data_IF_335108732860
#
_entry.id   IF_335108732860
#
_cell.length_a   1.000
_cell.length_b   1.000
_cell.length_c   1.000
_cell.angle_alpha   90.00
_cell.angle_beta   90.00
_cell.angle_gamma   90.00
#
_symmetry.space_group_name_H-M   'P 1'
#
loop_
_entity.id
_entity.type
_entity.pdbx_description
1 polymer ?
#
# COMPACT_ATOMS: atom_id res chain seq x y z
N UNK A 1 -9.58 -22.16 1.79
CA UNK A 1 -9.95 -20.42 1.57
C UNK A 1 -10.58 -20.03 2.02
N UNK A 2 -9.98 -18.60 2.95
CA UNK A 2 -10.91 -17.70 3.76
C UNK A 2 -12.03 -17.17 3.37
N UNK A 3 -13.11 -18.05 4.19
CA UNK A 3 -14.09 -17.53 3.81
C UNK A 3 -14.44 -16.03 3.58
N UNK A 4 -13.85 -14.97 3.57
CA UNK A 4 -14.37 -14.09 4.04
C UNK A 4 -13.19 -12.78 3.25
N UNK A 5 -13.41 -11.45 2.87
CA UNK A 5 -12.31 -10.66 2.76
C UNK A 5 -11.90 -10.11 3.83
N UNK A 6 -10.22 -9.91 3.84
CA UNK A 6 -9.14 -9.74 5.05
C UNK A 6 -9.64 -8.11 4.94
N UNK A 7 -9.28 -7.48 6.20
CA UNK A 7 -10.03 -6.32 7.04
C UNK A 7 -8.79 -5.56 6.95
N UNK A 8 -8.58 -4.40 6.78
CA UNK A 8 -7.38 -3.60 6.73
C UNK A 8 -8.15 -2.28 6.70
N UNK A 9 -7.06 -1.12 7.66
CA UNK A 9 -7.08 0.20 7.75
C UNK A 9 -6.11 0.68 7.23
N UNK A 10 -6.08 1.81 6.39
CA UNK A 10 -4.90 2.41 5.83
C UNK A 10 -5.44 4.21 6.64
N UNK A 11 -3.95 4.65 6.75
CA UNK A 11 -4.35 5.78 7.63
C UNK A 11 -3.22 6.90 6.77
N UNK A 12 -3.35 8.31 6.74
CA UNK A 12 -2.24 9.50 6.63
C UNK A 12 -0.83 9.18 7.69
N UNK A 13 -0.02 9.44 7.27
CA UNK A 13 1.33 9.21 7.97
C UNK A 13 1.35 11.00 8.92
N UNK A 14 0.36 11.49 8.95
CA UNK A 14 0.37 13.04 9.69
C UNK A 14 0.17 12.58 11.54
N UNK A 15 1.13 13.61 11.81
CA UNK A 15 0.69 13.92 13.00
C UNK A 15 2.30 14.86 13.56
N UNK A 16 2.60 14.89 14.86
CA UNK A 16 3.25 15.72 15.45
C UNK A 16 4.62 14.83 15.66
N UNK A 17 3.70 13.55 16.78
CA UNK A 17 4.52 12.72 17.61
C UNK A 17 4.26 11.45 16.91
N UNK A 18 5.14 10.01 16.43
CA UNK A 18 4.70 8.82 16.41
C UNK A 18 3.68 7.87 17.22
N UNK A 19 3.86 8.46 18.56
CA UNK A 19 2.96 7.56 19.59
C UNK A 19 1.64 7.14 18.77
N UNK A 20 0.89 8.15 18.55
CA UNK A 20 -0.53 7.85 18.39
C UNK A 20 -0.88 6.90 16.90
N UNK A 21 0.25 7.20 15.82
CA UNK A 21 0.11 5.87 15.31
C UNK A 21 0.39 4.81 15.19
N UNK A 22 1.52 4.48 16.53
CA UNK A 22 2.65 3.32 16.59
C UNK A 22 0.68 2.36 17.70
N UNK A 23 0.10 2.97 18.49
CA UNK A 23 -0.77 2.97 19.04
C UNK A 23 -2.12 2.66 18.33
N UNK A 24 -2.53 3.29 17.54
CA UNK A 24 -3.48 2.95 16.38
C UNK A 24 -3.44 1.51 15.78
N UNK A 25 -1.78 1.11 15.09
CA UNK A 25 -1.53 -0.10 14.32
C UNK A 25 -1.85 -1.24 15.61
N UNK A 26 -1.28 -0.90 17.12
CA UNK A 26 -1.32 -2.62 17.86
C UNK A 26 -2.78 -2.38 17.99
N UNK A 27 -3.17 -1.17 18.50
CA UNK A 27 -5.07 -1.35 18.57
C UNK A 27 -5.69 -1.96 17.52
N UNK A 28 -5.65 -1.73 16.26
CA UNK A 28 -5.87 -2.54 15.42
C UNK A 28 -5.39 -4.22 15.11
N UNK A 29 -4.87 -4.39 15.88
CA UNK A 29 -4.66 -5.74 15.07
C UNK A 29 -5.53 -6.19 16.75
N UNK A 30 -5.44 -5.89 17.84
CA UNK A 30 -6.45 -5.91 19.05
C UNK A 30 -7.87 -6.48 18.50
N UNK A 31 -8.29 -5.24 18.13
CA UNK A 31 -9.41 -5.00 17.11
C UNK A 31 -10.18 -6.00 15.91
N UNK A 32 -9.23 -7.05 15.88
CA UNK A 32 -9.11 -7.85 14.67
C UNK A 32 -9.15 -8.15 13.43
N UNK A 33 -8.60 -6.62 12.92
CA UNK A 33 -7.86 -6.26 11.69
C UNK A 33 -6.87 -7.14 10.70
N UNK A 34 -7.11 -7.42 10.11
CA UNK A 34 -5.57 -8.51 9.56
C UNK A 34 -4.60 -7.63 8.68
N UNK A 35 -4.86 -5.89 8.06
CA UNK A 35 -4.01 -5.15 8.37
C UNK A 35 -3.82 -3.74 8.73
N UNK A 36 -2.50 -3.30 8.76
CA UNK A 36 -2.77 -1.77 9.08
C UNK A 36 -1.72 -1.09 8.02
N UNK A 37 -1.64 -0.41 7.29
CA UNK A 37 -1.25 0.41 6.52
C UNK A 37 -1.10 1.93 6.39
N UNK A 38 -0.14 2.76 6.34
CA UNK A 38 -0.04 3.97 6.17
C UNK A 38 0.91 4.25 5.08
N UNK A 39 0.05 5.58 4.43
CA UNK A 39 -0.01 6.71 3.63
C UNK A 39 1.93 6.84 3.23
N UNK A 40 2.43 7.22 2.45
CA UNK A 40 3.86 7.68 1.91
C UNK A 40 4.11 9.16 1.54
N UNK A 41 3.68 9.74 2.56
CA UNK A 41 4.12 11.39 2.43
C UNK A 41 5.23 11.87 2.48
N UNK A 42 6.17 12.72 2.07
CA UNK A 42 7.15 13.61 2.95
C UNK A 42 6.61 15.12 3.13
N UNK A 43 5.92 15.49 2.29
CA UNK A 43 4.71 16.62 2.56
C UNK A 43 3.78 16.67 1.89
N UNK A 44 2.66 17.03 2.30
CA UNK A 44 1.10 17.03 1.93
C UNK A 44 0.70 18.65 1.60
N UNK A 45 1.19 19.59 1.10
CA UNK A 45 1.05 20.96 0.53
C UNK A 45 2.23 21.39 -0.30
N UNK A 46 1.58 21.94 -1.40
CA UNK A 46 2.68 22.41 -2.60
C UNK A 46 3.13 23.96 -2.26
N UNK A 47 3.06 24.44 -0.78
CA UNK A 47 3.54 25.72 -0.44
C UNK A 47 4.26 25.49 0.63
N UNK A 48 4.08 23.61 1.60
CA UNK A 48 4.99 23.77 2.08
C UNK A 48 4.52 23.55 3.64
N UNK A 49 3.32 24.17 3.64
CA UNK A 49 2.60 25.04 4.92
C UNK A 49 1.24 23.36 5.58
N UNK A 50 1.99 21.84 4.65
CA UNK A 50 0.86 21.06 5.18
C UNK A 50 0.57 20.37 6.48
N UNK A 51 -0.11 19.44 6.65
CA UNK A 51 -0.09 18.87 8.28
C UNK A 51 1.62 18.15 8.45
N UNK A 52 1.68 18.15 10.02
CA UNK A 52 3.32 17.67 10.12
C UNK A 52 2.92 15.87 9.79
N UNK A 53 4.57 15.57 9.50
CA UNK A 53 4.68 14.12 8.55
C UNK A 53 5.45 13.47 9.33
N UNK A 54 5.28 12.44 9.62
CA UNK A 54 6.17 11.17 10.48
C UNK A 54 6.14 9.81 9.30
N UNK A 55 7.60 9.55 9.64
CA UNK A 55 8.47 8.28 8.90
C UNK A 55 7.56 7.49 8.82
N UNK A 56 6.53 6.59 7.68
CA UNK A 56 5.77 5.34 7.64
C UNK A 56 6.24 4.50 8.42
N UNK A 57 7.74 3.97 7.79
CA UNK A 57 8.52 2.75 8.16
C UNK A 57 9.29 2.79 9.30
N UNK A 58 9.61 4.00 10.20
CA UNK A 58 9.60 4.05 11.47
C UNK A 58 8.57 3.47 12.37
N UNK A 59 7.50 3.76 12.12
CA UNK A 59 6.05 3.91 12.77
C UNK A 59 6.25 1.82 12.51
N UNK A 60 6.10 1.57 11.07
CA UNK A 60 5.78 0.29 10.57
C UNK A 60 6.99 -0.49 11.54
N UNK A 61 8.24 0.06 11.72
CA UNK A 61 8.66 -0.84 12.50
C UNK A 61 8.54 -1.12 14.27
N UNK A 62 8.26 0.06 14.72
CA UNK A 62 7.60 -0.38 16.05
C UNK A 62 6.27 -0.87 15.95
N UNK A 63 5.53 -0.91 15.42
CA UNK A 63 4.28 -1.31 15.13
C UNK A 63 4.60 -3.53 14.88
N UNK A 64 5.33 -3.65 13.91
CA UNK A 64 5.87 -4.91 14.18
C UNK A 64 6.62 -5.48 15.23
N UNK A 65 7.17 -4.99 16.11
CA UNK A 65 8.18 -5.33 17.68
C UNK A 65 6.26 -5.35 18.29
N UNK A 66 5.47 -5.05 17.96
CA UNK A 66 4.61 -4.70 19.08
C UNK A 66 3.21 -6.16 18.67
N UNK A 67 3.29 -6.05 18.26
CA UNK A 67 2.09 -7.13 17.00
C UNK A 67 2.93 -8.49 16.50
N UNK A 68 1.77 -9.36 16.04
CA UNK A 68 2.28 -10.33 15.92
C UNK A 68 1.31 -11.67 14.74
N UNK A 69 0.10 -10.67 15.00
CA UNK A 69 -0.15 -11.50 12.92
C UNK A 69 -1.02 -10.32 12.15
N UNK A 70 -1.01 -9.30 12.43
CA UNK A 70 -1.58 -8.30 11.75
C UNK A 70 -0.57 -7.52 10.63
N UNK A 71 -0.88 -8.41 8.81
CA UNK A 71 0.00 -7.20 7.90
C UNK A 71 0.55 -5.97 7.93
N UNK A 72 1.48 -5.39 7.42
CA UNK A 72 1.74 -4.16 7.89
C UNK A 72 2.63 -3.69 6.55
N UNK A 73 2.24 -2.35 6.25
CA UNK A 73 2.99 -2.05 5.13
C UNK A 73 2.46 -0.50 4.44
N UNK A 74 2.97 0.02 3.17
CA UNK A 74 2.45 1.38 2.63
C UNK A 74 1.37 1.12 1.92
N UNK A 75 0.71 1.87 2.09
CA UNK A 75 -0.67 2.04 0.79
C UNK A 75 -0.68 4.00 0.45
N UNK A 76 -0.20 3.95 -0.54
CA UNK A 76 1.30 3.45 -1.48
C UNK A 76 2.52 4.33 -1.01
N UNK A 77 3.60 3.77 -1.36
CA UNK A 77 4.99 4.26 -1.41
C UNK A 77 4.95 4.29 -2.77
N UNK A 78 5.10 5.87 -3.17
CA UNK A 78 6.02 6.49 -4.71
C UNK A 78 7.16 5.75 -4.58
N UNK A 79 7.59 4.72 -5.23
CA UNK A 79 8.84 4.40 -5.77
C UNK A 79 9.51 4.94 -6.56
N UNK A 80 9.57 6.03 -7.29
CA UNK A 80 10.15 6.99 -8.13
C UNK A 80 10.62 8.22 -7.60
N UNK A 81 10.33 8.32 -6.20
CA UNK A 81 10.58 9.17 -5.17
C UNK A 81 11.91 9.18 -4.03
N UNK A 82 12.23 7.10 -4.42
CA UNK A 82 12.89 6.45 -3.49
C UNK A 82 14.08 6.22 -4.11
N UNK A 83 15.37 5.74 -3.47
CA UNK A 83 16.17 4.68 -4.02
C UNK A 83 15.84 3.59 -3.75
N UNK A 84 15.75 2.84 -4.96
CA UNK A 84 15.00 1.32 -4.79
C UNK A 84 16.23 0.22 -3.72
N UNK A 85 17.31 0.39 -3.81
CA UNK A 85 18.20 -0.32 -3.05
C UNK A 85 18.37 0.38 -1.18
N UNK A 86 17.34 1.34 -1.14
CA UNK A 86 17.47 1.65 0.27
C UNK A 86 16.53 1.30 0.69
N UNK A 87 15.30 1.36 -0.50
CA UNK A 87 13.90 0.43 0.36
C UNK A 87 14.03 -0.47 0.07
N UNK A 88 15.03 -1.47 -0.72
CA UNK A 88 15.35 -2.72 -0.28
C UNK A 88 15.30 -3.59 1.35
N UNK A 89 16.24 -2.20 1.70
CA UNK A 89 16.72 -2.60 2.68
C UNK A 89 15.63 -2.68 3.79
N UNK A 90 15.44 -1.20 3.73
CA UNK A 90 13.93 -1.17 4.84
C UNK A 90 13.20 -1.99 5.02
N UNK A 91 12.10 -2.58 3.72
CA UNK A 91 11.70 -3.58 3.46
C UNK A 91 11.91 -4.76 4.03
N UNK A 92 13.32 -5.30 4.06
CA UNK A 92 13.50 -6.22 4.07
C UNK A 92 13.69 -6.38 5.61
N UNK A 93 14.49 -6.00 6.34
CA UNK A 93 14.84 -4.98 7.76
C UNK A 93 13.37 -4.92 8.36
N UNK A 94 12.40 -4.93 7.99
CA UNK A 94 10.40 -4.72 8.54
C UNK A 94 10.21 -5.96 8.70
N UNK A 95 10.37 -7.01 6.96
CA UNK A 95 10.07 -8.22 6.86
C UNK A 95 10.27 -9.12 7.98
N UNK A 96 11.96 -8.96 8.26
CA UNK A 96 12.56 -10.10 9.00
C UNK A 96 12.01 -9.30 10.67
N UNK A 97 11.62 -8.16 10.41
CA UNK A 97 11.49 -7.85 12.65
C UNK A 97 9.91 -8.15 12.46
N UNK A 98 9.20 -8.36 11.47
CA UNK A 98 7.84 -8.93 11.62
C UNK A 98 7.40 -10.40 11.58
N UNK A 99 8.69 -10.61 10.66
CA UNK A 99 8.85 -12.48 10.65
C UNK A 99 7.77 -12.60 9.21
N UNK A 100 7.22 -11.95 8.71
CA UNK A 100 7.20 -12.07 7.57
C UNK A 100 5.63 -11.74 6.83
N UNK A 101 5.28 -10.54 7.50
CA UNK A 101 4.15 -9.58 7.58
C UNK A 101 3.80 -8.29 6.83
N UNK A 102 5.10 -8.13 6.22
CA UNK A 102 4.91 -6.63 5.13
C UNK A 102 4.24 -6.79 3.57
N UNK A 103 3.76 -6.39 3.71
CA UNK A 103 3.52 -5.86 2.04
C UNK A 103 3.17 -4.69 1.72
N UNK A 104 4.30 -4.57 0.58
CA UNK A 104 4.59 -3.39 -0.06
C UNK A 104 3.47 -2.65 -0.95
N UNK A 105 3.04 -2.07 -0.93
CA UNK A 105 1.89 -0.82 -1.79
C UNK A 105 2.58 -0.12 -2.75
N UNK A 106 2.64 0.09 -3.91
CA UNK A 106 3.64 1.03 -4.79
C UNK A 106 2.94 1.66 -5.46
N UNK A 107 3.32 2.62 -6.29
CA UNK A 107 3.15 3.40 -7.21
C UNK A 107 4.07 4.29 -7.98
N UNK A 108 3.52 5.46 -8.89
CA UNK A 108 4.30 6.27 -9.43
C UNK A 108 3.96 7.84 -8.41
N UNK A 109 3.08 7.52 -7.34
CA UNK A 109 3.30 8.81 -6.54
C UNK A 109 2.31 9.86 -7.73
N UNK A 110 2.08 11.04 -6.42
CA UNK A 110 1.21 12.41 -7.45
C UNK A 110 1.69 13.42 -7.08
N UNK A 111 2.01 14.47 -8.24
CA UNK A 111 3.07 15.64 -7.87
C UNK A 111 2.04 16.50 -7.27
N UNK A 112 0.51 16.33 -7.02
CA UNK A 112 -0.63 17.34 -6.15
C UNK A 112 0.12 17.64 -5.16
N UNK A 113 0.17 16.81 -4.53
CA UNK A 113 0.78 17.30 -2.90
C UNK A 113 2.09 17.22 -2.28
N UNK A 114 3.08 17.91 -2.99
CA UNK A 114 4.19 18.46 -2.84
C UNK A 114 5.34 17.87 -3.01
N UNK A 115 5.35 16.45 -2.97
CA UNK A 115 6.17 15.05 -2.48
C UNK A 115 7.36 15.38 -4.02
N UNK A 116 7.28 15.88 -4.49
CA UNK A 116 7.97 15.95 -6.24
C UNK A 116 8.11 17.13 -6.31
N UNK A 117 7.76 18.34 -6.45
CA UNK A 117 7.60 19.71 -7.30
C UNK A 117 9.18 19.92 -6.31
N UNK A 118 8.59 20.34 -4.54
CA UNK A 118 9.32 21.19 -3.58
C UNK A 118 10.76 20.61 -3.67
N UNK A 119 10.85 19.15 -3.64
CA UNK A 119 12.39 18.54 -3.90
C UNK A 119 12.86 17.95 -5.13
N UNK A 120 12.47 19.08 -6.21
CA UNK A 120 12.53 19.25 -7.46
C UNK A 120 12.77 17.45 -8.24
N UNK A 121 12.19 16.46 -7.66
CA UNK A 121 11.68 14.93 -8.19
C UNK A 121 11.49 15.12 -9.69
N UNK A 122 11.49 14.07 -10.38
CA UNK A 122 10.99 13.99 -11.50
C UNK A 122 9.34 14.04 -11.70
N UNK A 123 8.79 14.79 -11.99
CA UNK A 123 7.17 15.05 -12.06
C UNK A 123 6.33 14.80 -13.00
N UNK A 124 6.90 14.10 -14.23
CA UNK A 124 6.58 13.61 -15.25
C UNK A 124 5.59 12.22 -14.89
N UNK A 125 4.67 12.13 -15.57
CA UNK A 125 3.94 10.54 -15.06
C UNK A 125 4.34 9.59 -16.11
N UNK A 126 5.15 9.61 -17.15
CA UNK A 126 5.82 8.41 -17.83
C UNK A 126 7.12 8.18 -17.54
N UNK A 127 7.64 9.32 -17.01
CA UNK A 127 9.29 8.67 -16.53
C UNK A 127 9.09 8.85 -15.25
N UNK A 128 8.16 9.24 -14.48
CA UNK A 128 7.56 7.93 -13.05
C UNK A 128 7.31 7.00 -13.13
N UNK A 129 6.46 6.53 -14.26
CA UNK A 129 6.33 4.81 -14.91
C UNK A 129 7.12 4.09 -15.21
N UNK A 130 7.80 4.66 -15.55
CA UNK A 130 9.67 4.05 -16.04
C UNK A 130 10.43 3.85 -14.97
N UNK A 131 10.45 4.88 -14.23
CA UNK A 131 11.40 4.53 -12.54
C UNK A 131 10.61 3.74 -11.56
N UNK A 132 9.43 3.88 -11.56
CA UNK A 132 8.61 2.53 -10.89
C UNK A 132 8.66 1.25 -11.68
N UNK A 133 8.78 1.01 -13.07
CA UNK A 133 9.63 -0.20 -13.54
C UNK A 133 10.39 -1.08 -13.34
N UNK A 134 11.48 0.12 -13.36
CA UNK A 134 13.06 -0.35 -13.42
C UNK A 134 13.18 -0.45 -11.81
N UNK A 135 12.42 0.49 -10.29
CA UNK A 135 12.74 0.28 -9.08
C UNK A 135 12.45 -1.13 -9.08
N UNK A 136 11.00 -1.75 -9.07
CA UNK A 136 10.45 -2.96 -9.32
C UNK A 136 11.15 -4.12 -9.11
N UNK A 137 12.13 -3.57 -10.21
CA UNK A 137 12.65 -5.26 -10.95
C UNK A 137 14.32 -5.30 -10.62
N UNK A 138 14.57 -3.87 -9.42
CA UNK A 138 15.72 -3.71 -9.02
C UNK A 138 15.72 -4.51 -7.53
N UNK A 139 14.20 -3.74 -6.81
CA UNK A 139 13.69 -4.84 -5.67
C UNK A 139 13.84 -5.99 -5.66
N UNK A 140 13.02 -6.43 -6.73
CA UNK A 140 12.92 -8.32 -7.13
C UNK A 140 14.15 -8.73 -7.29
N UNK A 141 15.20 -8.24 -7.84
CA UNK A 141 16.64 -9.00 -7.86
C UNK A 141 17.77 -8.83 -7.02
N UNK A 142 17.62 -7.57 -6.11
CA UNK A 142 18.07 -7.64 -4.57
C UNK A 142 18.03 -8.45 -3.71
N UNK A 143 16.32 -8.71 -3.74
CA UNK A 143 15.38 -9.66 -3.04
C UNK A 143 15.56 -11.09 -3.18
N UNK A 144 16.10 -11.59 -4.34
CA UNK A 144 16.03 -12.80 -4.69
C UNK A 144 17.79 -13.78 -3.42
N UNK A 145 18.72 -12.84 -3.38
CA UNK A 145 20.12 -13.22 -2.31
C UNK A 145 21.14 -13.77 -3.71
N UNK A 146 20.62 -13.31 -4.90
CA UNK A 146 21.58 -14.29 -6.01
C UNK A 146 22.42 -13.29 -6.32
N UNK A 147 23.69 -13.20 -7.03
CA UNK A 147 24.31 -11.96 -7.45
C UNK A 147 23.60 -11.55 -8.66
N UNK A 148 23.39 -10.26 -8.10
CA UNK A 148 22.38 -9.20 -9.33
C UNK A 148 23.17 -8.13 -9.51
N UNK A 149 23.03 -7.69 -11.05
CA UNK A 149 23.04 -6.32 -11.56
C UNK A 149 21.85 -5.95 -12.41
N UNK A 150 21.64 -4.71 -12.66
CA UNK A 150 20.61 -4.13 -13.48
C UNK A 150 21.51 -3.20 -14.30
N UNK A 151 21.07 -2.51 -15.70
CA UNK A 151 21.49 -1.90 -16.55
C UNK A 151 19.90 -0.72 -17.22
N UNK A 152 19.38 -0.29 -16.52
CA UNK A 152 18.73 0.84 -16.73
C UNK A 152 18.86 2.27 -17.23
N UNK A 153 17.39 3.00 -17.74
CA UNK A 153 17.67 4.09 -17.84
C UNK A 153 18.16 5.23 -16.71
N UNK A 154 17.09 4.58 -15.77
CA UNK A 154 16.64 5.59 -14.10
C UNK A 154 17.91 5.14 -13.42
N UNK A 155 18.01 3.76 -13.27
CA UNK A 155 19.00 3.06 -12.30
C UNK A 155 19.77 2.24 -12.45
N UNK A 156 21.18 1.90 -12.21
CA UNK A 156 22.36 0.90 -12.39
C UNK A 156 22.54 0.59 -11.45
N UNK A 157 23.12 -0.58 -11.51
CA UNK A 157 23.51 -1.49 -10.20
C UNK A 157 24.60 -2.34 -10.46
N UNK A 158 25.62 -2.28 -9.80
CA UNK A 158 26.88 -3.15 -10.17
C UNK A 158 26.43 -4.52 -9.66
N UNK A 159 27.30 -5.54 -10.53
CA UNK A 159 26.97 -7.12 -9.67
C UNK A 159 26.94 -7.06 -8.08
N UNK A 160 26.34 -7.24 -7.62
CA UNK A 160 26.08 -7.63 -5.83
C UNK A 160 25.55 -8.30 -5.14
N UNK A 161 25.62 -9.36 -4.14
CA UNK A 161 24.44 -10.10 -3.72
C UNK A 161 24.54 -9.68 -2.49
N UNK A 162 23.17 -9.18 -2.11
CA UNK A 162 22.10 -8.40 -1.39
C UNK A 162 21.71 -9.23 -0.04
N UNK A 163 22.65 -9.46 0.53
CA UNK A 163 22.34 -10.02 2.32
C UNK A 163 21.47 -9.06 3.13
N UNK A 164 21.00 -9.22 4.30
CA UNK A 164 20.20 -10.67 3.94
C UNK A 164 19.08 -10.88 3.23
N UNK A 165 18.23 -11.45 3.18
CA UNK A 165 17.07 -11.54 2.28
C UNK A 165 15.82 -10.78 2.71
N UNK A 166 14.76 -10.96 2.76
CA UNK A 166 13.30 -11.20 3.09
C UNK A 166 13.47 -12.75 3.97
N UNK A 167 12.13 -12.48 4.73
CA UNK A 167 11.58 -13.92 5.47
C UNK A 167 10.78 -14.56 3.96
N UNK A 168 10.22 -13.64 3.53
CA UNK A 168 9.15 -13.90 2.39
C UNK A 168 9.22 -14.86 1.65
N UNK A 169 8.98 -15.33 0.91
CA UNK A 169 9.32 -16.58 -0.53
C UNK A 169 8.19 -16.31 -1.73
N UNK A 170 8.75 -16.16 -3.10
CA UNK A 170 10.03 -15.75 -3.46
C UNK A 170 10.56 -14.40 -3.11
N UNK A 171 9.70 -13.64 -2.09
CA UNK A 171 9.99 -12.21 -2.25
C UNK A 171 8.85 -11.71 -1.50
N UNK A 172 8.95 -10.46 -0.86
CA UNK A 172 7.80 -9.36 -0.03
C UNK A 172 6.88 -9.02 -1.26
N UNK A 173 5.54 -9.67 -1.02
CA UNK A 173 4.63 -9.25 -1.67
C UNK A 173 4.53 -7.62 -2.48
N UNK A 174 4.37 -7.64 -3.12
CA UNK A 174 3.77 -6.54 -4.03
C UNK A 174 2.50 -6.00 -4.33
N UNK A 175 1.76 -4.96 -4.23
CA UNK A 175 0.84 -4.16 -4.36
C UNK A 175 0.98 -3.07 -4.99
N UNK A 176 0.37 -2.92 -6.47
CA UNK A 176 0.48 -1.97 -7.52
C UNK A 176 -1.04 -1.11 -7.71
N UNK A 177 -0.70 0.11 -6.97
CA UNK A 177 -1.90 1.19 -7.60
C UNK A 177 -1.66 1.18 -8.94
N UNK A 178 -3.00 1.36 -9.70
CA UNK A 178 -3.46 1.44 -10.72
C UNK A 178 -4.72 2.01 -11.11
N UNK A 179 -4.50 3.76 -11.50
CA UNK A 179 -5.60 4.57 -11.96
C UNK A 179 -6.51 3.91 -13.07
N UNK A 180 -8.10 3.50 -12.49
CA UNK A 180 -8.72 3.10 -13.74
C UNK A 180 -9.64 4.67 -14.52
N UNK A 181 -10.05 4.24 -16.15
CA UNK A 181 -9.77 3.07 -16.17
C UNK A 181 -8.54 2.57 -17.16
N UNK A 182 -7.19 3.02 -17.02
CA UNK A 182 -6.64 2.81 -17.75
C UNK A 182 -6.02 1.49 -17.93
N UNK A 183 -5.59 1.07 -19.03
CA UNK A 183 -5.06 -0.32 -19.04
C UNK A 183 -3.57 -0.34 -18.44
N UNK A 184 -2.68 0.52 -18.92
CA UNK A 184 -1.16 0.12 -18.15
C UNK A 184 -0.86 -0.06 -17.02
N UNK A 185 -1.07 0.94 -16.45
CA UNK A 185 -1.37 -0.08 -14.81
C UNK A 185 -1.43 -0.99 -14.43
N UNK A 186 -2.81 -1.30 -14.63
CA UNK A 186 -3.43 -3.00 -14.53
C UNK A 186 -2.71 -4.01 -15.30
N UNK A 187 -1.91 -3.66 -16.09
CA UNK A 187 -0.98 -4.70 -17.23
C UNK A 187 0.40 -4.70 -16.26
N UNK A 188 0.75 -3.42 -15.37
CA UNK A 188 1.69 -3.62 -14.40
C UNK A 188 1.88 -4.46 -13.56
N UNK A 189 0.45 -4.20 -12.88
CA UNK A 189 0.08 -4.55 -11.93
C UNK A 189 0.11 -5.99 -11.52
N UNK A 190 -0.43 -6.82 -13.04
CA UNK A 190 -0.71 -7.90 -13.60
C UNK A 190 0.77 -8.85 -13.44
N UNK A 191 1.95 -8.18 -13.08
CA UNK A 191 3.11 -8.86 -12.90
C UNK A 191 3.50 -9.44 -11.64
N UNK A 192 2.79 -8.92 -10.75
CA UNK A 192 3.24 -8.53 -9.10
C UNK A 192 1.97 -9.40 -8.47
N UNK A 193 1.77 -9.48 -7.16
CA UNK A 193 1.44 -9.82 -6.18
C UNK A 193 -0.41 -9.13 -5.67
N UNK A 194 -0.67 -8.36 -6.34
CA UNK A 194 -1.78 -7.45 -5.91
C UNK A 194 -2.07 -6.05 -6.59
N UNK A 195 -3.36 -5.89 -6.54
CA UNK A 195 -3.72 -4.34 -7.61
C UNK A 195 -4.51 -3.68 -6.01
N UNK A 196 -4.18 -2.58 -6.40
CA UNK A 196 -4.79 -1.46 -5.56
C UNK A 196 -5.40 -0.31 -6.70
N UNK A 197 -6.87 -1.35 -7.43
CA UNK A 197 -7.35 -0.39 -7.92
C UNK A 197 -7.59 1.65 -7.70
N UNK A 198 -7.55 2.60 -8.16
CA UNK A 198 -7.83 3.96 -7.89
C UNK A 198 -8.61 4.75 -9.00
N UNK A 199 -9.82 5.20 -8.32
CA UNK A 199 -10.74 5.87 -9.18
C UNK A 199 -10.16 7.69 -8.77
N UNK A 200 -10.97 8.32 -9.65
CA UNK A 200 -11.21 9.51 -9.24
C UNK A 200 -12.27 10.06 -10.28
N UNK A 201 -13.07 11.16 -9.56
CA UNK A 201 -14.02 11.67 -10.22
C UNK A 201 -14.11 13.18 -9.72
N UNK A 202 -13.85 14.02 -10.49
CA UNK A 202 -13.60 15.89 -10.02
C UNK A 202 -12.53 16.03 -9.22
N UNK A 203 -11.27 15.27 -9.91
CA UNK A 203 -10.05 15.39 -8.94
C UNK A 203 -10.35 14.64 -7.52
N UNK A 204 -11.39 14.35 -7.31
CA UNK A 204 -11.25 13.63 -5.76
C UNK A 204 -10.96 12.11 -5.99
N UNK A 205 -10.64 11.40 -4.92
CA UNK A 205 -10.48 9.93 -4.74
C UNK A 205 -11.92 9.52 -4.23
N UNK A 206 -12.49 8.54 -5.18
CA UNK A 206 -13.94 8.23 -5.22
C UNK A 206 -13.66 6.39 -4.78
N UNK A 207 -14.24 5.52 -4.69
CA UNK A 207 -14.35 4.30 -4.45
C UNK A 207 -14.71 3.57 -5.73
N UNK A 208 -13.77 2.37 -6.50
CA UNK A 208 -14.61 2.47 -7.57
C UNK A 208 -15.88 1.53 -7.45
N UNK A 209 -16.34 0.83 -8.33
CA UNK A 209 -17.63 -0.09 -7.97
C UNK A 209 -17.51 -1.09 -8.28
N UNK A 210 -17.90 -1.57 -7.98
CA UNK A 210 -18.11 -3.16 -8.06
C UNK A 210 -17.49 -4.03 -9.43
N UNK A 211 -18.02 -3.39 -10.52
CA UNK A 211 -17.96 -3.66 -12.14
C UNK A 211 -16.55 -2.89 -11.97
N UNK A 212 -16.33 -2.08 -12.00
CA UNK A 212 -14.81 -1.88 -12.09
C UNK A 212 -13.91 -2.38 -11.61
N UNK A 213 -14.24 -3.43 -10.27
CA UNK A 213 -13.27 -4.40 -9.75
C UNK A 213 -13.57 -5.64 -10.46
N UNK A 214 -14.41 -5.77 -11.37
CA UNK A 214 -14.71 -7.47 -11.90
C UNK A 214 -14.31 -7.05 -13.31
N UNK A 215 -14.32 -5.72 -13.79
CA UNK A 215 -13.52 -5.81 -15.25
C UNK A 215 -12.31 -5.88 -15.24
N UNK A 216 -11.17 -5.08 -13.91
CA UNK A 216 -9.97 -4.77 -13.30
C UNK A 216 -9.35 -6.19 -13.42
N UNK A 217 -9.88 -7.18 -12.71
CA UNK A 217 -9.84 -8.58 -12.50
C UNK A 217 -10.11 -9.19 -13.48
N UNK A 218 -10.87 -9.08 -14.90
CA UNK A 218 -10.92 -9.98 -15.93
C UNK A 218 -9.63 -9.42 -16.75
N UNK A 219 -9.03 -8.20 -16.44
CA UNK A 219 -7.59 -8.03 -17.57
C UNK A 219 -6.68 -8.96 -16.64
N UNK A 220 -6.12 -8.59 -15.22
CA UNK A 220 -5.55 -9.19 -14.39
C UNK A 220 -5.66 -11.07 -14.87
N UNK A 221 -6.43 -11.58 -15.28
CA UNK A 221 -6.45 -12.90 -15.14
C UNK A 221 -6.34 -13.16 -16.72
N UNK A 222 -6.58 -12.10 -17.68
CA UNK A 222 -6.39 -12.44 -18.81
C UNK A 222 -4.64 -12.05 -19.18
N UNK A 223 -4.07 -11.38 -18.23
CA UNK A 223 -2.48 -10.54 -18.36
C UNK A 223 -2.26 -12.14 -17.97
N UNK A 224 -2.46 -12.59 -16.47
CA UNK A 224 -1.54 -13.79 -16.24
C UNK A 224 -1.98 -15.37 -16.12
N UNK A 225 -3.13 -15.01 -16.77
CA UNK A 225 -3.60 -16.38 -17.07
C UNK A 225 -4.63 -17.56 -15.96
N UNK A 226 -4.57 -16.97 -15.13
CA UNK A 226 -5.16 -16.63 -13.33
C UNK A 226 -4.84 -16.18 -12.21
N UNK A 227 -6.01 -15.91 -11.35
CA UNK A 227 -5.83 -14.72 -9.97
C UNK A 227 -5.92 -15.45 -8.93
N UNK A 228 -4.99 -17.06 -9.06
CA UNK A 228 -5.04 -17.49 -7.58
C UNK A 228 -3.64 -16.87 -6.84
N UNK A 229 -4.40 -16.78 -5.75
CA UNK A 229 -3.41 -16.17 -4.77
C UNK A 229 -2.78 -14.65 -5.45
N UNK A 230 -3.76 -13.88 -5.92
CA UNK A 230 -3.52 -12.54 -6.52
C UNK A 230 -4.43 -11.63 -5.67
N UNK A 231 -4.00 -10.45 -5.20
CA UNK A 231 -4.96 -9.77 -4.08
C UNK A 231 -5.76 -8.76 -4.87
N UNK A 232 -6.67 -8.58 -4.90
CA UNK A 232 -7.83 -7.60 -4.94
C UNK A 232 -7.83 -6.09 -4.13
N UNK A 233 -7.43 -5.55 -4.08
CA UNK A 233 -7.57 -4.33 -2.93
C UNK A 233 -8.62 -3.35 -2.76
N UNK A 234 -10.02 -3.55 -2.50
CA UNK A 234 -11.15 -2.31 -2.21
C UNK A 234 -10.32 -1.01 -1.38
N UNK A 235 -10.33 -0.07 -1.63
CA UNK A 235 -10.32 1.18 -0.56
C UNK A 235 -11.98 1.81 -0.18
N UNK A 236 -12.06 1.86 0.81
CA UNK A 236 -13.29 2.44 1.04
C UNK A 236 -12.91 3.08 2.43
N UNK A 237 -13.98 4.56 2.33
CA UNK A 237 -13.88 4.98 3.20
C UNK A 237 -14.34 4.57 4.43
N UNK A 238 -14.23 4.97 5.61
CA UNK A 238 -14.03 4.14 7.06
C UNK A 238 -15.88 4.61 7.45
N UNK A 239 -16.41 3.40 7.25
CA UNK A 239 -17.79 3.13 7.29
C UNK A 239 -18.31 3.76 9.18
N UNK A 240 -18.76 4.78 9.04
CA UNK A 240 -19.94 4.90 9.86
C UNK A 240 -19.95 4.29 11.37
N UNK A 241 -20.76 3.08 10.70
CA UNK A 241 -20.84 1.94 11.93
C UNK A 241 -20.52 0.43 11.10
N UNK A 242 -19.41 -0.24 12.06
CA UNK A 242 -18.98 -1.59 11.77
C UNK A 242 -19.72 -2.36 11.45
N UNK A 243 -21.19 -2.37 11.37
CA UNK A 243 -21.87 -3.53 10.99
C UNK A 243 -22.65 -3.31 9.72
N UNK A 244 -22.17 -2.25 9.30
CA UNK A 244 -22.45 -2.31 7.87
C UNK A 244 -21.57 -2.57 6.80
N UNK A 245 -20.57 -2.40 6.98
CA UNK A 245 -19.50 -3.20 6.29
C UNK A 245 -19.73 -4.75 5.50
N UNK A 246 -20.27 -5.67 6.50
CA UNK A 246 -20.33 -6.70 5.14
C UNK A 246 -21.37 -6.50 4.09
N UNK A 247 -22.55 -5.77 4.52
CA UNK A 247 -23.29 -5.23 3.49
C UNK A 247 -22.58 -4.68 2.30
N UNK A 248 -21.86 -3.51 2.52
CA UNK A 248 -20.96 -3.19 1.77
C UNK A 248 -19.86 -3.62 0.87
N UNK A 249 -19.26 -4.70 1.75
CA UNK A 249 -18.40 -5.11 0.96
C UNK A 249 -18.54 -6.66 0.18
N UNK A 250 -20.27 -7.05 0.58
CA UNK A 250 -20.24 -8.39 -0.31
C UNK A 250 -20.36 -7.91 -1.52
N UNK A 251 -20.99 -7.21 -2.70
CA UNK A 251 -20.92 -6.76 -3.64
C UNK A 251 -19.35 -6.78 -4.56
N UNK A 252 -18.14 -6.25 -3.25
CA UNK A 252 -16.89 -6.31 -4.20
C UNK A 252 -16.40 -7.85 -3.80
N UNK A 253 -16.54 -8.23 -3.00
CA UNK A 253 -16.37 -9.75 -2.57
C UNK A 253 -16.65 -10.63 -3.57
N UNK A 254 -18.02 -10.50 -4.23
CA UNK A 254 -19.08 -11.42 -5.57
C UNK A 254 -18.02 -10.93 -6.41
N UNK A 255 -17.36 -9.63 -6.67
CA UNK A 255 -16.99 -9.43 -7.96
C UNK A 255 -15.00 -9.92 -7.72
N UNK A 256 -14.75 -10.60 -6.89
CA UNK A 256 -13.11 -10.98 -6.55
C UNK A 256 -12.48 -10.19 -5.95
N UNK A 257 -12.83 -9.00 -4.86
CA UNK A 257 -11.91 -8.23 -4.35
C UNK A 257 -11.60 -9.76 -2.75
N UNK A 258 -10.70 -9.20 -2.37
CA UNK A 258 -9.65 -10.35 -1.33
C UNK A 258 -9.26 -9.00 -0.09
N UNK A 259 -9.54 -7.93 -0.30
CA UNK A 259 -9.26 -7.05 1.05
C UNK A 259 -10.44 -6.05 0.75
N UNK A 260 -10.35 -5.33 1.97
CA UNK A 260 -11.32 -4.42 1.83
C UNK A 260 -10.72 -3.39 3.20
N UNK A 261 -10.15 -2.60 2.92
CA UNK A 261 -9.31 -1.12 3.52
C UNK A 261 -9.82 -0.10 3.58
N UNK A 262 -10.18 0.06 4.96
CA UNK A 262 -10.91 1.61 5.75
C UNK A 262 -9.77 2.30 5.15
N UNK A 263 -10.29 3.42 4.81
CA UNK A 263 -9.49 4.73 4.73
C UNK A 263 -9.71 5.79 4.97
N UNK A 264 -9.30 6.39 6.23
CA UNK A 264 -9.78 7.83 6.48
C UNK A 264 -9.30 8.74 5.63
N UNK A 265 -10.08 9.64 5.09
CA UNK A 265 -9.41 11.07 4.30
C UNK A 265 -8.78 11.84 5.27
N UNK A 266 -8.30 12.86 5.23
CA UNK A 266 -7.40 13.95 5.48
C UNK A 266 -8.60 15.69 5.59
N UNK A 267 -9.38 15.25 6.31
CA UNK A 267 -10.40 16.03 6.74
C UNK A 267 -9.99 16.44 7.90
N UNK A 268 -11.21 17.28 8.57
CA UNK A 268 -11.38 17.49 9.74
C UNK A 268 -12.05 16.49 10.70
N UNK A 269 -11.50 15.74 11.97
CA UNK A 269 -11.63 14.79 12.93
C UNK A 269 -11.75 13.88 11.99
N UNK A 270 -10.42 13.28 10.93
CA UNK A 270 -10.42 11.80 10.55
C UNK A 270 -9.71 11.12 11.77
N UNK A 271 -8.48 11.56 12.31
CA UNK A 271 -8.28 10.59 13.79
C UNK A 271 -9.50 10.68 14.24
N UNK A 272 -10.31 11.29 15.03
CA UNK A 272 -11.27 10.93 16.25
C UNK A 272 -12.35 9.73 14.96
N UNK A 273 -12.69 9.88 13.82
CA UNK A 273 -13.19 8.63 13.10
C UNK A 273 -12.12 7.14 13.15
N UNK A 274 -11.21 7.54 12.82
CA UNK A 274 -10.77 6.21 12.27
C UNK A 274 -10.37 6.07 13.96
N UNK A 275 -9.95 6.45 15.10
CA UNK A 275 -9.44 5.63 16.35
C UNK A 275 -10.83 4.98 16.60
N UNK A 276 -12.48 6.09 16.84
CA UNK A 276 -13.54 5.64 17.25
C UNK A 276 -13.50 3.90 16.53
N UNK A 277 -13.80 4.13 14.85
CA UNK A 277 -13.89 2.71 14.13
C UNK A 277 -12.60 1.63 14.65
N UNK A 278 -11.78 2.01 14.62
CA UNK A 278 -10.68 0.67 15.61
C UNK A 278 -11.26 0.07 16.33
N UNK A 279 -11.69 1.07 17.75
CA UNK A 279 -12.24 0.87 18.66
C UNK A 279 -13.41 -0.35 18.98
N UNK A 280 -14.25 -0.03 17.69
CA UNK A 280 -15.14 -0.83 17.33
C UNK A 280 -15.55 -1.90 16.93
N UNK A 281 -13.78 -2.14 16.34
CA UNK A 281 -13.72 -3.58 16.46
C UNK A 281 -14.45 -3.74 14.82
N UNK A 282 -13.41 -5.38 14.30
CA UNK A 282 -13.85 -5.51 12.93
C UNK A 282 -15.43 -6.16 12.55
N UNK A 283 -16.12 -6.50 14.02
CA UNK A 283 -17.35 -7.56 14.21
C UNK A 283 -18.47 -6.45 14.56
N UNK A 284 -17.93 -4.63 15.29
CA UNK A 284 -18.41 -4.49 15.49
C UNK A 284 -19.00 -4.83 17.06
N UNK A 285 -18.41 -4.39 18.01
CA UNK A 285 -18.39 -5.16 19.22
C UNK A 285 -20.01 -4.97 19.77
N UNK A 286 -19.98 -6.17 20.69
CA UNK A 286 -21.43 -5.93 21.11
C UNK A 286 -21.54 -5.06 22.22
#
# INVERSE_FOLDING_TARGET
MTEGLLRGIAVPNFGDEPGGLIELGVAAERAGFDGFFLWDHIVFSNSGDGPPIIDPWLVLAVVAARTSRIKLGTMITPVPRRRPWQLARQITSLDRLSGGRVILGVGIGSPAYGDFGIFHEPSGDRVRADMLDEGLAVLAGLWSGEPFSYAGEHFTVDPVRFTPVPVQRPRVPIWVGGVLPATRPIARAARWDGVVPIRFADRSLIRPSAQDIADMRQQVVTARGQADGYDVVVWAEVAPEPREVPGLAAPYQAAGATWWIETAKPEPLWWERVTQRVAAGVEGGA
#
